data_IF_410634405293
#
_entry.id   IF_410634405293
#
_cell.length_a   1.000
_cell.length_b   1.000
_cell.length_c   1.000
_cell.angle_alpha   90.00
_cell.angle_beta   90.00
_cell.angle_gamma   90.00
#
_symmetry.space_group_name_H-M   'P 1'
#
loop_
_entity.id
_entity.type
_entity.pdbx_description
1 polymer ?
#
# COMPACT_ATOMS: atom_id res chain seq x y z
N UNK A 1 18.68 4.90 11.38
CA UNK A 1 18.80 3.79 10.54
C UNK A 1 16.90 3.41 10.14
N UNK A 2 15.99 3.65 9.30
CA UNK A 2 15.02 2.83 9.39
C UNK A 2 14.96 1.03 9.13
N UNK A 3 15.45 1.29 8.55
CA UNK A 3 16.03 -0.51 7.98
C UNK A 3 16.26 -1.44 8.86
N UNK A 4 16.62 -0.98 10.46
CA UNK A 4 16.41 -1.97 11.03
C UNK A 4 15.28 -2.49 12.13
N UNK A 5 14.63 -1.41 11.86
CA UNK A 5 13.25 -1.55 12.80
C UNK A 5 12.34 -2.40 11.85
N UNK A 6 12.29 -2.08 10.91
CA UNK A 6 10.92 -2.93 9.63
C UNK A 6 11.82 -4.58 9.62
N UNK A 7 12.75 -4.20 9.48
CA UNK A 7 13.26 -5.63 8.63
C UNK A 7 12.84 -7.19 9.72
N UNK A 8 13.05 -7.17 10.74
CA UNK A 8 12.77 -8.72 11.66
C UNK A 8 11.53 -8.03 12.41
N UNK A 9 10.74 -7.42 12.06
CA UNK A 9 9.68 -7.11 12.48
C UNK A 9 8.48 -7.98 12.11
N UNK A 10 7.85 -8.62 13.04
CA UNK A 10 6.75 -9.46 12.83
C UNK A 10 5.50 -9.25 12.18
N UNK A 11 5.20 -8.44 12.59
CA UNK A 11 3.73 -7.33 12.73
C UNK A 11 3.95 -6.42 11.25
N UNK A 12 5.26 -5.83 10.89
CA UNK A 12 5.65 -5.58 9.28
C UNK A 12 6.00 -6.58 8.70
N UNK A 13 6.43 -8.10 8.72
CA UNK A 13 6.53 -8.92 7.70
C UNK A 13 5.34 -9.61 7.32
N UNK A 14 4.09 -9.52 8.51
CA UNK A 14 2.82 -9.81 8.07
C UNK A 14 1.96 -9.06 7.16
N UNK A 15 2.10 -8.22 7.69
CA UNK A 15 1.73 -6.53 7.08
C UNK A 15 1.40 -6.87 5.52
N UNK A 16 3.30 -6.37 5.30
CA UNK A 16 3.59 -6.58 3.72
C UNK A 16 3.34 -7.97 3.11
N UNK A 17 3.22 -8.99 3.14
CA UNK A 17 2.74 -10.37 2.64
C UNK A 17 1.38 -9.93 2.63
N UNK A 18 0.21 -9.82 3.58
CA UNK A 18 -0.90 -9.25 3.62
C UNK A 18 -1.20 -8.68 2.29
N UNK A 19 -0.73 -7.57 2.54
CA UNK A 19 -1.16 -6.40 1.48
C UNK A 19 -0.59 -7.12 0.08
N UNK A 20 0.51 -7.54 0.01
CA UNK A 20 0.85 -7.87 -1.33
C UNK A 20 0.00 -8.81 -1.74
N UNK A 21 -0.15 -9.48 -1.26
CA UNK A 21 -1.22 -11.14 -1.54
C UNK A 21 -2.65 -10.23 -1.70
N UNK A 22 -3.47 -9.40 -1.27
CA UNK A 22 -4.64 -8.90 -1.22
C UNK A 22 -4.80 -7.95 -2.77
N UNK A 23 -3.72 -7.22 -2.74
CA UNK A 23 -3.11 -5.78 -3.57
C UNK A 23 -3.09 -6.80 -5.12
N UNK A 24 -2.59 -7.86 -5.06
CA UNK A 24 -2.49 -8.80 -6.30
C UNK A 24 -3.85 -9.29 -6.74
N UNK A 25 -4.57 -10.01 -6.11
CA UNK A 25 -6.28 -10.24 -6.39
C UNK A 25 -6.72 -8.76 -6.64
N UNK A 26 -6.66 -8.05 -5.84
CA UNK A 26 -7.57 -6.62 -6.72
C UNK A 26 -7.51 -6.22 -8.14
N UNK A 27 -5.87 -6.12 -8.38
CA UNK A 27 -5.50 -5.58 -9.51
C UNK A 27 -5.67 -6.78 -10.63
N UNK A 28 -5.73 -7.93 -10.32
CA UNK A 28 -6.00 -9.34 -11.13
C UNK A 28 -7.84 -8.92 -11.47
N UNK A 29 -8.37 -9.16 -10.71
CA UNK A 29 -9.58 -9.11 -10.72
C UNK A 29 -10.47 -7.93 -11.30
N UNK A 30 -9.46 -6.31 -11.36
CA UNK A 30 -9.64 -5.72 -11.83
C UNK A 30 -9.58 -5.37 -13.46
N UNK A 31 -8.45 -5.98 -14.08
CA UNK A 31 -7.99 -6.53 -15.30
C UNK A 31 -8.35 -7.40 -16.20
N UNK A 32 -9.64 -7.63 -16.30
CA UNK A 32 -9.94 -7.91 -17.45
C UNK A 32 -10.58 -6.65 -18.74
N UNK A 33 -9.80 -6.74 -19.35
CA UNK A 33 -10.28 -5.35 -20.37
C UNK A 33 -9.93 -3.74 -20.25
N UNK A 34 -8.74 -3.73 -20.91
CA UNK A 34 -8.49 -2.19 -21.48
C UNK A 34 -6.70 -2.73 -22.50
N UNK A 35 -7.15 -3.07 -23.79
CA UNK A 35 -5.67 -2.78 -24.45
C UNK A 35 -5.59 -1.33 -24.43
N UNK A 36 -3.97 -1.02 -23.67
CA UNK A 36 -3.61 0.23 -23.60
C UNK A 36 -3.49 0.50 -25.05
N UNK A 37 -4.33 1.76 -25.01
CA UNK A 37 -4.51 3.15 -26.24
C UNK A 37 -3.19 3.50 -25.50
N UNK A 38 -1.84 3.64 -26.15
CA UNK A 38 -0.50 4.29 -26.51
C UNK A 38 -0.20 4.15 -24.68
N UNK A 39 0.47 2.91 -24.60
CA UNK A 39 1.14 3.34 -22.77
C UNK A 39 1.21 1.81 -22.42
N UNK A 40 1.99 1.82 -21.60
CA UNK A 40 1.98 0.63 -20.60
C UNK A 40 1.16 0.17 -19.47
N UNK A 41 0.81 -1.14 -19.51
CA UNK A 41 -0.63 -1.95 -18.52
C UNK A 41 -0.12 -0.73 -17.25
N UNK A 42 -0.85 -0.26 -16.66
CA UNK A 42 -1.34 0.41 -15.05
C UNK A 42 -1.40 -0.94 -14.66
N UNK A 43 -1.54 -2.17 -14.05
CA UNK A 43 -1.29 -3.25 -13.53
C UNK A 43 -0.31 -2.81 -12.50
N UNK A 44 0.73 -2.81 -12.68
CA UNK A 44 1.98 -2.18 -12.10
C UNK A 44 2.04 -1.32 -10.85
N UNK A 45 1.40 0.25 -11.45
CA UNK A 45 1.47 1.09 -10.92
C UNK A 45 0.02 0.71 -9.64
N UNK A 46 -0.94 0.42 -9.87
CA UNK A 46 -2.30 -0.04 -9.36
C UNK A 46 -1.87 -0.91 -8.32
N UNK A 47 -0.81 -2.09 -8.32
CA UNK A 47 -0.44 -2.81 -8.35
C UNK A 47 0.43 -1.82 -6.62
N UNK A 48 1.48 -1.34 -6.89
CA UNK A 48 2.55 -0.89 -5.87
C UNK A 48 1.45 0.27 -4.84
N UNK A 49 0.77 1.08 -5.91
CA UNK A 49 -0.18 2.15 -5.48
C UNK A 49 -0.62 1.20 -3.86
N UNK A 50 -1.45 0.23 -4.04
CA UNK A 50 -2.49 -0.71 -3.14
C UNK A 50 -1.73 -1.07 -1.91
N UNK A 51 -0.14 -2.00 -2.37
CA UNK A 51 0.31 -2.07 -1.56
C UNK A 51 0.95 -1.40 -0.46
N UNK A 52 1.81 0.35 -1.07
CA UNK A 52 1.71 0.93 -0.03
C UNK A 52 0.24 1.89 1.18
N UNK A 53 -0.26 1.95 0.09
CA UNK A 53 -1.30 2.61 1.32
C UNK A 53 -2.11 1.78 2.12
N UNK A 54 -2.19 0.36 1.56
CA UNK A 54 -2.44 -0.37 2.42
C UNK A 54 -1.76 -0.82 3.68
N UNK A 55 -0.21 -0.44 3.53
CA UNK A 55 1.07 -1.02 4.35
C UNK A 55 0.62 0.48 5.06
N UNK A 56 0.83 1.56 4.84
CA UNK A 56 0.94 3.21 5.70
C UNK A 56 -0.48 2.71 6.35
N UNK A 57 -1.76 2.44 5.92
CA UNK A 57 -2.56 3.09 6.75
C UNK A 57 -2.99 1.95 8.00
N UNK A 58 -1.98 0.47 7.59
CA UNK A 58 -2.20 -0.33 8.98
C UNK A 58 -0.97 -0.64 9.21
N UNK A 59 0.30 0.49 9.38
CA UNK A 59 0.98 0.39 9.96
C UNK A 59 1.20 -0.05 11.59
N UNK A 60 2.06 -0.99 12.14
CA UNK A 60 1.89 -1.23 13.31
C UNK A 60 2.14 -0.23 14.54
N UNK A 61 1.59 0.22 15.92
CA UNK A 61 1.40 1.06 16.52
C UNK A 61 2.70 1.16 17.01
N UNK A 62 3.97 0.05 17.02
CA UNK A 62 5.07 0.40 17.68
C UNK A 62 5.86 0.69 17.09
N UNK A 63 6.17 0.62 15.59
CA UNK A 63 6.60 1.60 14.06
C UNK A 63 6.04 2.82 13.90
N UNK A 64 5.01 3.16 13.96
CA UNK A 64 4.27 4.47 13.82
C UNK A 64 4.82 5.46 14.34
N UNK A 65 5.21 6.37 13.66
CA UNK A 65 5.87 7.84 13.68
C UNK A 65 4.68 8.49 14.20
N UNK A 66 4.30 8.87 15.70
CA UNK A 66 3.34 9.38 16.16
C UNK A 66 3.80 11.24 15.55
N UNK A 67 4.23 11.67 14.56
CA UNK A 67 4.29 13.25 14.25
C UNK A 67 3.16 13.63 13.70
N UNK A 68 2.31 14.74 13.77
CA UNK A 68 1.73 15.85 13.14
C UNK A 68 1.65 15.42 11.71
N UNK A 69 2.79 15.58 10.98
CA UNK A 69 2.98 15.32 9.97
C UNK A 69 2.42 13.63 9.25
N UNK A 70 2.80 12.59 9.91
CA UNK A 70 2.80 11.23 9.50
C UNK A 70 0.87 11.17 10.13
N UNK A 71 0.08 11.74 11.01
CA UNK A 71 -1.41 11.65 11.76
C UNK A 71 -1.78 12.53 10.40
N UNK A 72 -1.30 13.60 9.86
CA UNK A 72 -2.53 14.56 9.03
C UNK A 72 -2.19 13.71 7.62
N UNK A 73 -1.35 12.83 7.31
CA UNK A 73 -0.92 12.68 5.95
C UNK A 73 -1.96 10.67 6.09
N UNK A 74 -1.89 10.22 7.48
CA UNK A 74 -2.84 9.30 7.33
C UNK A 74 -4.43 9.34 7.55
N UNK A 75 -4.56 10.70 7.83
CA UNK A 75 -6.09 10.95 7.64
C UNK A 75 -6.65 11.52 6.65
N UNK A 76 -5.32 12.39 5.50
CA UNK A 76 -5.94 12.80 4.06
C UNK A 76 -6.23 11.56 3.71
N UNK A 77 -5.75 10.81 3.42
CA UNK A 77 -5.80 9.64 2.71
C UNK A 77 -6.89 8.41 2.92
N UNK A 78 -7.39 8.81 4.57
CA UNK A 78 -8.94 7.92 4.97
C UNK A 78 -9.89 8.68 4.57
N UNK A 79 -9.65 10.33 4.12
CA UNK A 79 -10.67 11.19 3.46
C UNK A 79 -10.56 10.84 1.71
N UNK A 80 -9.82 10.65 1.59
CA UNK A 80 -9.43 10.92 -0.08
C UNK A 80 -9.01 9.54 -0.95
N UNK A 81 -9.76 8.56 -1.06
CA UNK A 81 -9.59 7.22 -0.95
C UNK A 81 -8.96 7.09 -2.77
N UNK A 82 -8.20 6.58 -2.63
CA UNK A 82 -7.41 6.35 -3.81
C UNK A 82 -8.01 5.12 -4.95
N UNK A 83 -8.22 4.89 -5.76
CA UNK A 83 -9.57 4.17 -6.80
C UNK A 83 -8.01 3.15 -7.03
N UNK A 84 -7.88 2.26 -5.85
CA UNK A 84 -7.63 0.76 -6.38
C UNK A 84 -7.93 -0.61 -5.70
#
# INVERSE_FOLDING_TARGET
MIVTATQNDPAVMQLLQGSTTQCMQSVTTSGQEQTPATGCNKLGVDFVGCVNIRNFLNCPQHIWSNSAQCNNLKQFILQCPQPF
#
